data_IF_080565866494
#
_entry.id   IF_080565866494
#
_cell.length_a   1.000
_cell.length_b   1.000
_cell.length_c   1.000
_cell.angle_alpha   90.00
_cell.angle_beta   90.00
_cell.angle_gamma   90.00
#
_symmetry.space_group_name_H-M   'P 1'
#
loop_
_entity.id
_entity.type
_entity.pdbx_description
1 polymer ?
#
# COMPACT_ATOMS: atom_id res chain seq x y z
N UNK A 1 -4.03 -9.06 -7.44
CA UNK A 1 -4.78 -9.37 -6.48
C UNK A 1 -4.73 -7.96 -4.75
N UNK A 2 -5.80 -7.85 -4.01
CA UNK A 2 -5.76 -6.42 -3.26
C UNK A 2 -6.04 -6.74 -2.19
N UNK A 3 -5.06 -6.23 -1.54
CA UNK A 3 -5.40 -6.99 -0.14
C UNK A 3 -5.51 -5.76 1.10
N UNK A 4 -6.59 -5.84 1.99
CA UNK A 4 -6.65 -4.32 2.74
C UNK A 4 -6.40 -4.93 4.34
N UNK A 5 -5.36 -3.86 5.05
CA UNK A 5 -5.74 -4.60 6.36
C UNK A 5 -6.03 -3.36 7.08
N UNK A 6 -6.69 -3.55 8.06
CA UNK A 6 -7.27 -2.99 9.19
C UNK A 6 -6.84 -2.80 10.74
N UNK A 7 -6.97 -1.90 11.40
CA UNK A 7 -6.28 -2.65 13.07
C UNK A 7 -7.63 -2.64 13.82
N UNK A 8 -7.14 -4.10 14.31
CA UNK A 8 -8.16 -4.49 15.49
C UNK A 8 -8.00 -4.80 16.92
N UNK A 9 -8.07 -4.14 17.81
CA UNK A 9 -7.20 -4.50 18.87
C UNK A 9 -5.67 -3.76 18.84
N UNK A 10 -5.33 -3.33 18.15
CA UNK A 10 -3.95 -2.92 17.78
C UNK A 10 -3.21 -4.43 17.21
N UNK A 11 -3.71 -4.81 16.70
CA UNK A 11 -2.99 -6.21 15.55
C UNK A 11 -3.79 -5.72 14.44
N UNK A 12 -3.09 -6.09 13.52
CA UNK A 12 -3.36 -6.13 12.14
C UNK A 12 -4.08 -7.00 11.25
N UNK A 13 -5.10 -6.95 10.95
CA UNK A 13 -5.99 -8.32 9.98
C UNK A 13 -6.45 -7.79 8.44
N UNK A 14 -5.95 -9.09 7.82
CA UNK A 14 -5.81 -9.00 6.52
C UNK A 14 -7.34 -9.50 6.25
N UNK A 15 -7.89 -8.19 5.16
CA UNK A 15 -8.96 -8.76 4.47
C UNK A 15 -8.75 -8.78 3.08
N UNK A 16 -9.07 -9.65 2.23
CA UNK A 16 -8.88 -10.08 0.46
C UNK A 16 -10.41 -9.46 -0.01
N UNK A 17 -9.82 -8.48 -0.63
CA UNK A 17 -11.16 -7.95 -1.84
C UNK A 17 -11.13 -8.32 -3.13
N UNK A 18 -12.64 -9.38 -2.99
CA UNK A 18 -12.96 -9.94 -4.57
C UNK A 18 -13.99 -9.05 -5.36
N UNK A 19 -14.37 -8.00 -4.14
CA UNK A 19 -15.81 -6.86 -5.21
C UNK A 19 -16.19 -5.69 -4.35
N UNK A 20 -15.88 -4.82 -5.68
CA UNK A 20 -15.93 -2.96 -4.71
C UNK A 20 -16.57 -2.89 -3.65
N UNK A 21 -17.74 -3.68 -3.33
CA UNK A 21 -18.62 -3.47 -1.83
C UNK A 21 -17.95 -4.04 -0.44
N UNK A 22 -16.83 -4.88 -0.98
CA UNK A 22 -16.07 -5.41 0.12
C UNK A 22 -15.28 -4.17 0.62
N UNK A 23 -14.82 -3.06 -0.35
CA UNK A 23 -13.89 -1.76 0.67
C UNK A 23 -15.20 -0.90 1.25
N UNK A 24 -16.46 -0.93 1.41
CA UNK A 24 -17.16 0.16 1.25
C UNK A 24 -17.88 -0.06 2.76
N UNK A 25 -17.10 -0.70 3.45
CA UNK A 25 -17.72 -1.42 4.92
C UNK A 25 -16.34 -1.19 5.70
N UNK A 26 -14.66 -1.25 5.33
CA UNK A 26 -13.59 -1.12 6.31
C UNK A 26 -12.76 0.03 6.19
N UNK A 27 -12.64 0.49 7.56
CA UNK A 27 -11.74 1.68 7.31
C UNK A 27 -10.19 1.16 7.47
N UNK A 28 -9.20 0.98 6.46
CA UNK A 28 -7.99 0.67 6.11
C UNK A 28 -7.36 1.07 6.49
N UNK A 29 -5.94 1.15 7.69
CA UNK A 29 -4.68 1.72 7.40
C UNK A 29 -3.95 1.47 6.27
N UNK A 30 -3.81 0.19 6.09
CA UNK A 30 -2.80 -0.43 4.14
C UNK A 30 -3.55 -0.61 3.45
N UNK A 31 -3.56 -0.57 1.98
CA UNK A 31 -4.02 -1.22 1.14
C UNK A 31 -2.71 -1.82 0.06
N UNK A 32 -2.75 -2.99 0.31
CA UNK A 32 -1.26 -3.71 -0.70
C UNK A 32 -2.28 -4.31 -2.03
N UNK A 33 -1.63 -3.65 -2.89
CA UNK A 33 -2.06 -4.45 -4.40
C UNK A 33 -0.90 -4.82 -5.04
N UNK A 34 -1.08 -6.36 -5.14
CA UNK A 34 0.24 -7.35 -5.46
C UNK A 34 -0.38 -7.76 -6.95
N UNK A 35 0.33 -7.34 -8.23
CA UNK A 35 -0.21 -7.64 -9.52
C UNK A 35 -1.63 -7.14 -9.62
N UNK A 36 -1.96 -6.03 -9.16
CA UNK A 36 -3.32 -5.50 -9.62
C UNK A 36 -4.13 -5.36 -10.75
N UNK A 37 -4.89 -6.50 -10.97
CA UNK A 37 -5.51 -5.67 -12.19
C UNK A 37 -6.20 -4.44 -13.10
N UNK A 38 -6.65 -4.44 -13.93
CA UNK A 38 -7.37 -2.58 -14.01
C UNK A 38 -8.82 -2.76 -13.28
N UNK A 39 -9.27 -3.64 -13.12
CA UNK A 39 -10.73 -3.25 -12.33
C UNK A 39 -10.21 -3.44 -10.87
N UNK A 40 -9.53 -3.81 -9.92
CA UNK A 40 -8.51 -3.71 -8.84
C UNK A 40 -8.20 -2.03 -8.77
N UNK A 41 -7.36 -1.42 -9.78
CA UNK A 41 -7.09 -0.44 -9.61
C UNK A 41 -8.21 0.80 -9.63
N UNK A 42 -9.22 0.47 -10.84
CA UNK A 42 -10.39 1.03 -11.08
C UNK A 42 -11.22 1.45 -9.51
N UNK A 43 -11.50 0.21 -9.06
CA UNK A 43 -12.05 -0.04 -7.42
C UNK A 43 -11.34 1.32 -6.55
N UNK A 44 -10.14 0.95 -6.24
CA UNK A 44 -9.15 1.72 -5.09
C UNK A 44 -9.62 3.28 -5.46
N UNK A 45 -8.74 3.31 -7.04
CA UNK A 45 -8.90 4.96 -7.69
C UNK A 45 -10.33 5.55 -7.13
N UNK A 46 -11.66 5.13 -7.44
CA UNK A 46 -12.94 5.29 -7.67
C UNK A 46 -13.08 5.84 -5.75
N UNK A 47 -13.14 4.51 -5.17
CA UNK A 47 -13.57 4.58 -3.50
C UNK A 47 -12.38 5.36 -2.93
N UNK A 48 -10.88 5.70 -2.92
CA UNK A 48 -10.50 6.71 -2.20
C UNK A 48 -10.10 7.50 -2.88
N UNK A 49 -10.19 7.92 -4.23
CA UNK A 49 -10.38 9.36 -5.37
C UNK A 49 -8.28 9.48 -5.10
N UNK A 50 -7.75 8.12 -5.24
CA UNK A 50 -5.92 8.33 -5.47
C UNK A 50 -6.46 8.65 -7.00
N UNK A 51 -4.77 9.08 -7.50
CA UNK A 51 -4.39 8.83 -8.49
C UNK A 51 -3.16 7.90 -8.86
N UNK A 52 -3.17 7.16 -9.43
CA UNK A 52 -2.72 5.62 -9.51
C UNK A 52 -1.98 6.16 -11.07
N UNK A 53 -0.38 6.17 -10.72
CA UNK A 53 0.14 5.96 -12.19
C UNK A 53 -0.11 5.11 -13.06
N UNK A 54 0.20 4.49 -14.53
CA UNK A 54 -0.26 3.33 -15.45
C UNK A 54 1.12 2.51 -14.89
N UNK A 55 1.84 3.15 -14.95
CA UNK A 55 3.25 2.42 -14.87
C UNK A 55 3.84 2.82 -13.50
N UNK A 56 3.35 2.75 -12.27
CA UNK A 56 3.35 2.93 -10.75
C UNK A 56 4.81 2.38 -10.51
N UNK A 57 5.00 0.95 -11.10
CA UNK A 57 6.00 -0.18 -10.98
C UNK A 57 7.05 -0.48 -12.40
N UNK A 58 7.16 0.98 -13.38
CA UNK A 58 7.35 0.96 -14.67
C UNK A 58 9.25 0.94 -14.19
N UNK A 59 10.32 0.71 -14.87
CA UNK A 59 11.70 0.26 -14.46
C UNK A 59 12.72 2.03 -14.80
N UNK A 60 11.72 2.45 -15.88
CA UNK A 60 12.66 3.80 -16.26
C UNK A 60 11.75 5.08 -16.26
N UNK A 61 12.00 5.34 -14.89
CA UNK A 61 11.71 6.30 -13.93
C UNK A 61 12.88 7.31 -13.72
N UNK A 62 12.62 8.63 -14.18
CA UNK A 62 13.81 9.54 -13.42
C UNK A 62 13.82 9.75 -11.90
N UNK A 63 15.38 10.05 -11.57
CA UNK A 63 15.05 10.08 -10.06
C UNK A 63 14.09 11.18 -9.68
N UNK A 64 13.75 12.25 -10.36
CA UNK A 64 12.81 13.35 -9.84
C UNK A 64 11.36 12.29 -9.29
N UNK A 65 10.71 11.28 -10.46
CA UNK A 65 10.16 11.43 -10.15
C UNK A 65 9.71 9.75 -9.32
N UNK A 66 10.39 9.89 -8.36
CA UNK A 66 10.76 8.76 -7.17
C UNK A 66 10.12 9.21 -5.89
N UNK A 67 9.65 10.61 -5.79
CA UNK A 67 9.41 10.72 -4.88
C UNK A 67 8.58 12.52 -5.28
N UNK A 68 7.32 12.49 -4.93
CA UNK A 68 6.33 14.00 -5.78
C UNK A 68 4.77 14.02 -4.53
N UNK A 69 4.84 15.18 -4.37
CA UNK A 69 3.79 15.30 -4.00
C UNK A 69 2.58 15.66 -4.64
N UNK A 70 1.63 15.03 -5.08
CA UNK A 70 0.24 16.02 -5.76
C UNK A 70 -0.38 17.29 -4.77
N UNK A 71 -1.16 17.75 -5.72
CA UNK A 71 -2.39 19.18 -5.05
C UNK A 71 -2.49 18.18 -4.17
N UNK A 72 -3.57 17.29 -4.18
CA UNK A 72 -4.10 17.21 -2.88
C UNK A 72 -3.99 16.50 -1.92
N UNK A 73 -2.27 17.03 -1.66
CA UNK A 73 -1.54 16.48 -0.54
C UNK A 73 -1.29 14.46 -0.94
N UNK A 74 -1.60 13.78 -1.46
CA UNK A 74 -1.05 12.45 -1.81
C UNK A 74 0.65 12.76 -1.76
N UNK A 75 0.76 11.59 -1.60
CA UNK A 75 2.69 11.64 -0.95
C UNK A 75 3.01 10.22 -1.80
N UNK A 76 3.65 10.16 -2.92
CA UNK A 76 4.38 9.10 -3.98
C UNK A 76 5.79 8.69 -3.66
N UNK A 77 5.45 7.79 -3.00
CA UNK A 77 7.21 7.82 -3.20
C UNK A 77 7.50 5.94 -3.98
N UNK A 78 8.64 5.44 -4.52
CA UNK A 78 8.67 4.70 -5.41
C UNK A 78 10.19 4.44 -5.20
N UNK A 79 10.77 3.26 -4.48
CA UNK A 79 11.52 2.21 -3.56
C UNK A 79 11.84 1.05 -4.44
N UNK A 80 12.87 0.32 -4.34
CA UNK A 80 13.45 -0.67 -4.82
C UNK A 80 13.70 -1.46 -3.75
N UNK A 81 13.50 -2.46 -3.95
CA UNK A 81 13.29 -3.70 -3.16
C UNK A 81 14.43 -4.91 -2.88
N UNK A 82 15.25 -4.91 -2.39
CA UNK A 82 16.60 -6.36 -3.15
C UNK A 82 15.75 -6.94 -2.69
N UNK A 83 15.84 -8.76 -3.42
CA UNK A 83 15.26 -9.84 -3.02
C UNK A 83 16.65 -10.61 -3.26
N UNK A 84 17.04 -11.46 -2.22
CA UNK A 84 18.41 -12.58 -2.94
C UNK A 84 17.20 -13.67 -2.92
N UNK A 85 17.30 -14.60 -3.46
CA UNK A 85 16.88 -15.69 -4.46
C UNK A 85 18.56 -16.23 -4.28
N UNK A 86 18.47 -17.26 -4.26
CA UNK A 86 19.76 -18.40 -4.15
C UNK A 86 20.61 -18.22 -4.91
N UNK A 87 20.05 -18.00 -6.01
CA UNK A 87 21.37 -17.77 -7.27
C UNK A 87 21.32 -16.51 -8.21
N UNK A 88 20.35 -15.29 -7.66
CA UNK A 88 20.35 -13.66 -7.72
C UNK A 88 20.51 -13.37 -7.12
N UNK A 89 20.60 -11.67 -6.77
CA UNK A 89 19.98 -11.03 -6.65
C UNK A 89 19.38 -9.78 -7.68
N UNK A 90 18.07 -9.32 -6.87
CA UNK A 90 17.46 -8.53 -8.02
C UNK A 90 16.60 -7.42 -7.37
N UNK A 91 16.21 -6.51 -7.75
CA UNK A 91 15.32 -5.52 -7.58
C UNK A 91 14.04 -5.46 -7.57
N UNK A 92 13.11 -5.21 -6.83
CA UNK A 92 11.83 -4.52 -7.38
C UNK A 92 11.30 -3.87 -6.53
N UNK A 93 10.83 -3.10 -7.89
CA UNK A 93 10.48 -1.75 -7.66
C UNK A 93 8.64 -2.00 -6.47
N UNK A 94 8.11 -1.52 -6.18
CA UNK A 94 6.97 -0.88 -5.00
C UNK A 94 6.48 0.84 -4.88
N UNK A 95 5.53 1.12 -5.85
CA UNK A 95 5.45 2.73 -5.67
C UNK A 95 4.21 2.28 -4.23
N UNK A 96 4.40 3.39 -3.14
CA UNK A 96 3.44 3.78 -1.95
C UNK A 96 3.14 5.28 -2.81
N UNK A 97 1.66 5.06 -1.81
CA UNK A 97 0.81 6.35 -1.96
C UNK A 97 0.69 6.73 -0.82
N UNK A 98 0.82 7.95 0.05
CA UNK A 98 0.64 7.88 1.38
C UNK A 98 -0.69 9.55 1.68
N UNK A 99 -1.79 8.44 1.82
CA UNK A 99 -3.24 10.05 1.96
C UNK A 99 -3.30 9.95 3.33
N UNK A 100 -2.97 10.93 3.39
CA UNK A 100 -3.31 11.78 4.46
C UNK A 100 -4.51 12.73 4.66
N UNK A 101 -5.71 12.49 5.49
CA UNK A 101 -7.12 12.73 4.78
C UNK A 101 -7.45 13.55 6.90
N UNK A 102 -7.11 14.99 6.44
CA UNK A 102 -7.44 15.34 7.67
C UNK A 102 -8.79 15.72 7.96
N UNK A 103 -8.95 14.70 9.27
CA UNK A 103 -10.43 15.36 9.09
C UNK A 103 -10.28 15.67 10.33
N UNK A 104 -11.06 16.86 10.90
CA UNK A 104 -11.09 17.58 11.89
C UNK A 104 -11.22 16.64 13.79
N UNK A 105 -11.44 15.68 13.51
CA UNK A 105 -11.04 14.86 14.42
C UNK A 105 -9.92 13.77 14.55
N UNK A 106 -9.19 13.29 13.40
CA UNK A 106 -8.05 12.79 13.67
C UNK A 106 -7.64 12.58 12.19
N UNK A 107 -6.27 12.36 12.14
CA UNK A 107 -5.27 12.02 11.05
C UNK A 107 -5.58 10.33 10.56
N UNK A 108 -6.36 10.04 9.99
CA UNK A 108 -6.90 9.32 9.19
C UNK A 108 -6.37 8.93 7.96
N UNK A 109 -4.87 8.38 7.71
CA UNK A 109 -3.65 8.20 7.13
C UNK A 109 -3.86 6.71 6.09
N UNK A 110 -3.97 7.01 5.27
CA UNK A 110 -3.77 5.29 4.44
C UNK A 110 -2.90 5.16 3.51
N UNK A 111 -2.08 4.10 3.85
CA UNK A 111 -1.06 3.32 2.97
C UNK A 111 -1.44 2.65 1.97
N UNK A 112 -1.05 3.01 0.66
CA UNK A 112 -1.04 2.41 -0.32
C UNK A 112 0.15 1.65 -0.72
N UNK A 113 0.39 0.34 -1.01
CA UNK A 113 1.28 -0.52 -1.91
C UNK A 113 1.26 -0.92 -2.88
N UNK A 114 1.96 -0.77 -4.32
CA UNK A 114 1.59 -1.04 -5.52
C UNK A 114 2.75 -2.13 -5.87
N UNK A 115 2.95 -3.66 -6.15
CA UNK A 115 3.91 -4.29 -6.46
C UNK A 115 3.65 -5.19 -7.00
N UNK A 116 4.49 -5.67 -8.17
CA UNK A 116 4.30 -7.06 -8.78
C UNK A 116 4.73 -8.38 -8.61
N UNK A 117 5.36 -8.65 -7.66
CA UNK A 117 5.74 -9.47 -6.49
C UNK A 117 5.52 -9.55 -5.26
N UNK A 118 5.97 -11.01 -4.93
CA UNK A 118 5.92 -10.75 -3.53
C UNK A 118 6.99 -10.44 -2.28
N UNK A 119 7.46 -9.92 -1.76
CA UNK A 119 8.74 -9.24 -0.87
C UNK A 119 7.99 -9.81 0.22
N UNK A 120 9.68 -10.02 0.85
CA UNK A 120 9.95 -10.97 2.14
C UNK A 120 9.25 -10.45 3.40
N UNK A 121 9.66 -8.53 3.22
CA UNK A 121 10.08 -8.15 4.34
C UNK A 121 8.40 -7.62 4.22
N UNK A 122 7.49 -7.65 3.70
CA UNK A 122 6.23 -7.24 3.93
C UNK A 122 5.54 -8.84 4.63
N UNK A 123 5.93 -9.82 4.09
CA UNK A 123 5.28 -11.11 4.89
C UNK A 123 5.79 -10.95 6.08
N UNK A 124 6.82 -10.75 6.62
CA UNK A 124 7.44 -10.49 7.90
C UNK A 124 6.64 -9.68 8.40
N UNK A 125 6.51 -8.13 8.23
CA UNK A 125 5.70 -7.10 8.82
C UNK A 125 4.86 -7.51 9.34
N UNK A 126 3.97 -8.06 8.17
CA UNK A 126 2.30 -8.77 8.52
C UNK A 126 2.35 -9.78 9.73
N UNK A 127 3.27 -10.66 9.57
CA UNK A 127 2.80 -11.61 10.09
C UNK A 127 3.10 -11.13 12.10
N UNK A 128 4.14 -10.15 11.79
CA UNK A 128 4.69 -9.48 13.18
C UNK A 128 3.25 -8.45 13.70
N UNK A 129 3.10 -7.33 13.01
CA UNK A 129 2.09 -7.00 13.32
C UNK A 129 0.65 -7.65 13.51
N UNK A 130 0.07 -9.11 13.32
CA UNK A 130 -0.20 -9.79 13.33
C UNK A 130 -0.58 -10.28 15.07
N UNK A 131 0.74 -10.80 15.54
CA UNK A 131 0.92 -10.86 16.53
C UNK A 131 1.24 -9.97 18.04
N UNK A 132 2.00 -8.74 17.63
CA UNK A 132 2.16 -8.12 18.40
C UNK A 132 1.09 -6.66 18.28
N UNK A 133 0.42 -6.68 19.71
CA UNK A 133 -0.70 -5.30 19.10
C UNK A 133 0.57 -4.26 19.71
N UNK A 134 -0.19 -3.27 19.28
CA UNK A 134 0.45 -2.08 19.05
C UNK A 134 2.07 -1.51 17.95
N UNK A 135 2.17 -2.58 17.72
CA UNK A 135 3.43 -2.47 16.98
C UNK A 135 3.02 -1.39 15.56
N UNK A 136 1.83 -1.36 15.18
CA UNK A 136 1.56 -0.41 14.12
C UNK A 136 0.07 0.51 14.68
N UNK A 137 0.42 1.71 14.90
CA UNK A 137 -0.78 2.21 15.24
C UNK A 137 -2.00 3.27 13.90
N UNK A 138 -0.71 3.88 12.90
CA UNK A 138 -1.54 4.30 11.79
C UNK A 138 -0.39 3.93 10.79
N UNK A 139 -1.16 4.53 9.44
CA UNK A 139 -0.19 4.26 8.23
C UNK A 139 0.75 4.91 8.11
N UNK A 140 1.18 5.48 9.01
CA UNK A 140 3.03 6.00 8.70
C UNK A 140 3.70 4.55 9.48
N UNK A 141 3.57 4.10 10.27
CA UNK A 141 4.19 2.79 10.93
C UNK A 141 4.37 1.89 10.15
N UNK A 142 3.53 1.69 8.85
CA UNK A 142 3.60 0.37 7.94
C UNK A 142 4.97 0.38 7.16
#
# INVERSE_FOLDING_TARGET
MLNVFTLSNGRLVQVEIDQLSDLEQLQPIWVDMESPTREEKRWVKQHYGLSIPEDATGEDIEESARFYEEDNGEQHIRSDFLIDDEDESRSVRVAFILNQRNTELKSCGVLFSIRDEDIPVFRLLRMRARRVPGLIDDAKDV
#
